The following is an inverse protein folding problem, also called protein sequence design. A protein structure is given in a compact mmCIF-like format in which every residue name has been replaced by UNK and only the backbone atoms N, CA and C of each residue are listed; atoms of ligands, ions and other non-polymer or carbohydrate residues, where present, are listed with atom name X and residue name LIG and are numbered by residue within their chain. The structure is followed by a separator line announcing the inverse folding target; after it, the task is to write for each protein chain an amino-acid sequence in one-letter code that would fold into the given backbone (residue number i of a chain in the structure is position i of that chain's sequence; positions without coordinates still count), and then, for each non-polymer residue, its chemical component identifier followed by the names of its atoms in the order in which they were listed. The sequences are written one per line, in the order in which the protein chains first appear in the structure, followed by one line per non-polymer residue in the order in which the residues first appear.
data_IF_262011775972
#
_entry.id   IF_262011775972
#
_cell.length_a   1.000
_cell.length_b   1.000
_cell.length_c   1.000
_cell.angle_alpha   90.00
_cell.angle_beta   90.00
_cell.angle_gamma   90.00
#
_symmetry.space_group_name_H-M   'P 1'
#
loop_
_entity.id
_entity.type
_entity.pdbx_description
1 polymer ?
#
# COMPACT_ATOMS: atom_id res chain seq x y z
N UNK A 1 0.45 31.76 16.64
CA UNK A 1 1.21 32.39 17.44
C UNK A 1 1.80 30.54 18.60
N UNK A 2 1.05 29.81 18.68
CA UNK A 2 1.27 27.99 19.23
C UNK A 2 2.91 28.14 18.66
N UNK A 3 2.87 28.28 17.35
CA UNK A 3 4.54 27.47 16.79
C UNK A 3 5.76 28.32 16.99
N UNK A 4 5.88 29.70 17.42
CA UNK A 4 6.70 29.90 17.87
C UNK A 4 7.48 30.01 19.12
N UNK A 5 6.52 29.34 20.03
CA UNK A 5 6.78 29.31 21.34
C UNK A 5 7.60 27.59 21.51
N UNK A 6 6.88 26.63 20.33
CA UNK A 6 7.54 25.13 20.04
C UNK A 6 8.90 25.71 19.84
N UNK A 7 9.06 26.67 18.52
CA UNK A 7 10.54 26.52 18.27
C UNK A 7 11.34 27.41 19.20
N UNK A 8 10.70 28.24 20.09
CA UNK A 8 11.79 29.08 21.01
C UNK A 8 12.45 27.95 22.10
N UNK A 9 11.79 27.13 22.48
CA UNK A 9 11.40 26.13 23.76
C UNK A 9 12.75 24.54 22.79
N UNK A 10 12.38 24.51 21.29
CA UNK A 10 13.56 23.85 20.67
C UNK A 10 14.61 24.30 20.47
N UNK A 11 14.92 25.65 19.96
CA UNK A 11 16.10 26.75 20.31
C UNK A 11 17.22 26.71 21.40
N UNK A 12 16.26 26.91 22.38
CA UNK A 12 16.88 26.39 24.01
C UNK A 12 17.26 25.58 24.24
N UNK A 13 16.67 24.60 23.66
CA UNK A 13 17.13 22.91 24.19
C UNK A 13 18.36 22.80 23.56
N UNK A 14 18.09 22.91 22.16
CA UNK A 14 19.11 22.68 20.93
C UNK A 14 21.01 23.48 21.15
N UNK A 15 20.33 24.58 21.87
CA UNK A 15 21.72 25.55 22.16
C UNK A 15 22.09 25.48 23.73
N UNK A 16 21.57 24.94 24.17
CA UNK A 16 21.88 24.58 25.67
C UNK A 16 22.85 23.27 25.92
N UNK A 17 21.86 22.44 25.19
CA UNK A 17 22.72 20.76 24.87
C UNK A 17 24.12 21.04 23.94
N UNK A 18 24.54 21.64 22.97
CA UNK A 18 25.36 22.01 22.19
C UNK A 18 26.47 22.51 23.12
N UNK A 19 26.11 23.74 24.12
CA UNK A 19 26.95 24.64 25.02
C UNK A 19 27.55 23.83 25.76
N UNK A 20 26.63 22.87 26.31
CA UNK A 20 26.91 22.00 27.52
C UNK A 20 27.70 20.57 27.05
N UNK A 21 27.82 20.30 26.14
CA UNK A 21 28.92 19.29 25.02
C UNK A 21 29.97 20.06 25.69
N UNK A 22 29.86 21.21 24.44
CA UNK A 22 31.20 22.02 24.30
C UNK A 22 31.91 22.73 25.77
N UNK A 23 30.89 22.85 26.90
CA UNK A 23 31.67 23.47 28.30
C UNK A 23 31.97 22.30 29.05
N UNK A 24 31.25 21.02 28.91
CA UNK A 24 31.93 20.04 29.97
C UNK A 24 33.31 19.52 29.69
N UNK A 25 33.65 19.74 28.28
CA UNK A 25 35.23 19.58 28.20
C UNK A 25 36.15 20.58 28.26
N UNK A 26 35.65 21.84 27.95
CA UNK A 26 36.57 23.14 28.06
C UNK A 26 36.97 23.76 29.37
N UNK A 27 35.26 23.61 30.41
CA UNK A 27 35.66 23.95 31.60
C UNK A 27 36.63 22.70 32.25
N UNK A 28 36.45 21.65 32.24
CA UNK A 28 37.63 21.15 32.68
C UNK A 28 38.80 20.66 32.85
N UNK A 29 39.12 21.61 31.30
CA UNK A 29 40.79 21.69 31.42
C UNK A 29 40.61 23.36 31.89
N UNK A 30 39.79 24.14 31.59
CA UNK A 30 39.60 25.17 32.20
C UNK A 30 40.29 25.32 34.14
N UNK A 31 39.15 24.57 34.53
CA UNK A 31 39.72 24.29 35.94
C UNK A 31 40.83 23.30 36.33
N UNK A 32 41.28 22.55 35.39
CA UNK A 32 42.34 21.65 36.22
C UNK A 32 43.93 22.64 35.59
N UNK A 33 43.73 23.79 35.15
CA UNK A 33 44.23 24.85 34.48
C UNK A 33 44.70 25.84 35.50
N UNK A 34 43.08 26.27 36.22
CA UNK A 34 42.90 26.84 37.22
C UNK A 34 43.79 26.66 38.72
N UNK A 35 43.34 25.20 38.98
CA UNK A 35 43.94 24.33 40.12
C UNK A 35 45.45 23.80 40.22
N UNK A 36 46.01 23.92 39.06
CA UNK A 36 47.60 23.90 39.01
C UNK A 36 48.15 25.27 39.62
N UNK A 37 47.60 26.00 38.58
CA UNK A 37 47.98 27.43 39.02
C UNK A 37 47.68 27.78 40.47
N UNK A 38 46.80 27.39 41.08
CA UNK A 38 46.60 27.99 42.62
C UNK A 38 47.73 26.96 43.42
N UNK A 39 47.71 25.41 42.72
CA UNK A 39 48.35 24.76 43.78
C UNK A 39 49.96 25.55 43.64
N UNK A 40 50.05 25.63 42.66
CA UNK A 40 51.87 26.34 42.10
C UNK A 40 52.25 28.21 42.66
N UNK A 41 50.75 28.32 43.22
CA UNK A 41 50.91 29.79 44.00
C UNK A 41 51.13 29.66 45.37
N UNK A 42 50.40 28.91 45.71
CA UNK A 42 50.47 28.07 47.50
C UNK A 42 51.74 27.74 48.02
N UNK A 43 53.04 27.25 46.85
CA UNK A 43 53.75 26.60 46.90
C UNK A 43 54.91 27.61 46.29
N UNK A 44 54.90 29.19 45.75
CA UNK A 44 55.87 29.44 45.36
C UNK A 44 56.08 30.93 46.32
N UNK A 45 55.11 31.34 47.37
CA UNK A 45 55.28 32.74 47.57
C UNK A 45 54.62 33.79 46.95
N UNK A 46 55.08 33.71 45.84
CA UNK A 46 54.82 35.27 44.66
C UNK A 46 53.77 35.94 44.87
N UNK A 47 53.63 37.37 45.39
CA UNK A 47 52.48 38.33 45.56
C UNK A 47 51.94 38.33 44.05
N UNK A 48 52.68 38.08 43.31
CA UNK A 48 52.14 38.66 41.79
C UNK A 48 51.19 37.37 41.04
N UNK A 49 51.54 36.40 41.93
CA UNK A 49 50.47 34.94 41.58
C UNK A 49 48.60 35.42 41.65
N UNK A 50 48.54 35.93 42.54
CA UNK A 50 47.12 36.34 42.33
C UNK A 50 46.43 37.58 41.11
N UNK A 51 47.65 37.97 40.64
CA UNK A 51 47.27 38.84 39.46
C UNK A 51 46.90 37.78 38.30
N UNK A 52 47.99 37.02 37.90
CA UNK A 52 47.92 35.94 36.94
C UNK A 52 46.93 34.84 37.55
N UNK A 53 46.41 34.92 38.11
CA UNK A 53 44.91 34.11 38.31
C UNK A 53 43.62 34.70 37.81
N UNK A 54 43.74 35.80 38.62
CA UNK A 54 42.64 36.63 38.06
C UNK A 54 42.26 36.68 36.39
N UNK A 55 43.34 37.29 35.87
CA UNK A 55 43.53 36.92 34.14
C UNK A 55 43.24 36.25 33.60
N UNK A 56 43.50 35.04 34.42
CA UNK A 56 43.25 33.65 33.54
C UNK A 56 41.84 33.42 33.84
N UNK A 57 41.41 33.94 34.60
CA UNK A 57 39.81 33.59 34.94
C UNK A 57 38.86 34.51 34.02
N UNK A 58 39.16 35.64 34.07
CA UNK A 58 38.21 36.48 32.96
C UNK A 58 39.06 36.31 31.64
N UNK A 59 40.07 35.55 31.49
CA UNK A 59 40.20 35.09 29.51
C UNK A 59 39.42 34.16 29.42
N UNK A 60 39.19 32.72 30.61
CA UNK A 60 38.27 31.73 30.53
C UNK A 60 36.75 32.31 29.94
N UNK A 61 36.85 33.13 31.31
CA UNK A 61 35.02 33.59 31.02
C UNK A 61 35.15 34.32 29.30
N UNK A 62 35.92 34.74 28.83
CA UNK A 62 36.17 35.26 27.12
C UNK A 62 35.90 34.74 26.12
N UNK A 63 36.64 33.30 26.37
CA UNK A 63 37.07 32.45 25.29
C UNK A 63 35.43 31.24 25.39
N UNK A 64 34.94 31.33 26.99
CA UNK A 64 33.08 30.31 27.14
C UNK A 64 32.35 31.52 26.12
N UNK A 65 32.69 32.74 26.75
CA UNK A 65 31.35 33.62 25.87
C UNK A 65 31.81 33.79 24.47
N UNK A 66 32.53 33.91 23.90
CA UNK A 66 32.86 33.04 22.50
C UNK A 66 32.04 32.33 22.22
N UNK A 67 32.90 30.97 22.32
CA UNK A 67 31.74 29.56 22.32
C UNK A 67 30.29 29.89 22.30
N UNK A 68 29.67 30.33 23.20
CA UNK A 68 28.24 30.34 23.13
C UNK A 68 27.54 31.57 22.23
N UNK A 69 28.48 32.78 21.97
CA UNK A 69 28.06 33.44 20.89
C UNK A 69 28.16 32.25 19.62
N UNK A 70 29.17 31.87 19.25
CA UNK A 70 29.56 30.77 18.09
C UNK A 70 28.19 29.77 18.13
N UNK A 71 27.73 29.30 19.09
CA UNK A 71 26.64 28.10 19.51
C UNK A 71 25.40 28.69 19.04
N UNK A 72 24.95 30.41 19.70
CA UNK A 72 23.68 31.27 19.38
C UNK A 72 23.47 31.64 17.51
N UNK A 73 24.86 31.47 16.81
CA UNK A 73 24.14 32.12 15.44
C UNK A 73 24.56 31.01 14.68
N UNK A 74 25.27 29.59 15.23
CA UNK A 74 25.12 28.17 14.92
C UNK A 74 23.75 27.05 14.94
N UNK A 75 22.78 27.81 16.29
CA UNK A 75 21.91 26.72 16.26
C UNK A 75 20.62 27.18 15.49
N UNK A 76 20.29 28.13 14.75
CA UNK A 76 19.42 28.60 13.75
C UNK A 76 19.37 27.75 12.61
N UNK A 77 20.97 27.25 12.33
CA UNK A 77 21.20 27.08 10.82
C UNK A 77 20.76 25.04 11.02
N UNK A 78 21.08 24.99 12.08
CA UNK A 78 20.71 23.62 12.87
C UNK A 78 19.86 23.04 12.57
N UNK A 79 19.00 24.05 13.06
CA UNK A 79 17.14 23.64 12.83
C UNK A 79 16.99 23.44 11.63
N UNK A 80 16.81 24.93 11.18
CA UNK A 80 16.71 24.90 10.01
C UNK A 80 17.10 23.74 8.61
N UNK A 81 17.96 23.09 8.72
CA UNK A 81 18.45 21.80 8.43
C UNK A 81 17.80 20.57 8.72
N UNK A 82 17.73 20.43 9.93
CA UNK A 82 16.85 19.49 10.52
C UNK A 82 15.27 19.76 9.91
N UNK A 83 15.17 20.47 9.89
CA UNK A 83 13.46 20.80 9.52
C UNK A 83 12.96 20.35 8.11
N UNK A 84 14.34 21.33 6.91
CA UNK A 84 14.10 20.93 5.83
C UNK A 84 14.60 19.03 5.76
N UNK A 85 15.20 18.60 5.95
CA UNK A 85 15.07 17.13 6.08
C UNK A 85 14.41 16.62 6.73
N UNK A 86 13.50 16.53 7.51
CA UNK A 86 12.28 16.11 7.86
C UNK A 86 10.85 16.31 6.59
N UNK A 87 10.84 17.85 6.38
CA UNK A 87 9.82 18.12 5.64
C UNK A 87 10.47 17.08 3.91
N UNK A 88 11.91 17.00 3.35
CA UNK A 88 12.03 16.05 2.58
C UNK A 88 11.66 14.54 2.90
N UNK A 89 11.95 14.28 3.90
CA UNK A 89 11.03 12.53 4.40
C UNK A 89 9.89 12.64 4.45
N UNK A 90 9.37 13.56 5.01
CA UNK A 90 7.65 14.00 4.96
C UNK A 90 6.81 13.47 3.58
N UNK A 91 7.54 14.68 2.58
CA UNK A 91 7.09 14.53 1.33
C UNK A 91 7.70 13.37 0.09
N UNK A 92 8.48 12.68 1.00
CA UNK A 92 9.02 11.05 -0.12
C UNK A 92 8.39 9.81 0.54
N UNK A 93 7.68 10.10 1.84
CA UNK A 93 6.94 8.97 2.36
C UNK A 93 5.05 9.35 1.19
N UNK A 94 5.24 10.57 1.31
CA UNK A 94 3.67 10.75 1.08
C UNK A 94 3.58 10.27 -0.63
N UNK A 95 4.59 10.53 -1.64
CA UNK A 95 4.67 10.22 -2.55
C UNK A 95 4.78 8.60 -2.56
N UNK A 96 5.27 7.78 -2.19
CA UNK A 96 5.50 6.32 -1.93
C UNK A 96 3.89 6.14 -1.80
N UNK A 97 3.73 6.58 -0.52
CA UNK A 97 1.94 6.09 -0.17
C UNK A 97 1.18 6.44 -1.27
N UNK A 98 1.12 7.35 -1.64
CA UNK A 98 0.50 7.77 -2.94
C UNK A 98 0.91 6.63 -4.32
N UNK A 99 1.97 6.14 -4.64
CA UNK A 99 2.03 5.41 -5.24
C UNK A 99 1.09 4.09 -5.48
N UNK A 100 1.59 3.89 -4.00
CA UNK A 100 1.05 2.79 -3.83
C UNK A 100 -0.28 2.47 -3.47
N UNK A 101 -1.29 3.25 -3.79
CA UNK A 101 -2.57 3.25 -3.28
C UNK A 101 -2.77 3.51 -5.28
N UNK A 102 -2.02 4.10 -5.75
CA UNK A 102 -2.74 4.13 -7.71
C UNK A 102 -1.98 3.10 -8.34
N UNK A 103 -0.63 2.51 -7.63
CA UNK A 103 -0.76 1.10 -8.02
C UNK A 103 -1.96 -0.12 -7.51
N UNK A 104 -2.45 -0.11 -6.14
CA UNK A 104 -3.76 -0.80 -5.43
C UNK A 104 -4.79 -0.44 -6.76
N UNK A 105 -4.99 0.95 -7.30
CA UNK A 105 -6.02 1.11 -8.03
C UNK A 105 -5.97 0.59 -9.19
N UNK A 106 -5.01 0.50 -9.96
CA UNK A 106 -4.18 0.49 -10.91
C UNK A 106 -4.55 -1.37 -11.29
N UNK A 107 -3.84 -2.07 -9.92
CA UNK A 107 -4.08 -3.53 -9.77
C UNK A 107 -5.48 -4.00 -9.99
N UNK A 108 -6.65 -3.39 -9.28
CA UNK A 108 -8.28 -3.58 -9.45
C UNK A 108 -8.56 -2.98 -11.12
N UNK A 109 -7.90 -2.59 -11.75
CA UNK A 109 -8.24 -2.46 -13.33
C UNK A 109 -8.23 -3.70 -13.67
N UNK A 110 -8.90 -4.13 -14.60
CA UNK A 110 -8.98 -5.35 -15.22
C UNK A 110 -8.16 -4.89 -16.86
N UNK A 111 -7.73 -5.03 -17.44
CA UNK A 111 -6.66 -4.83 -18.61
C UNK A 111 -7.42 -5.11 -19.99
N UNK A 112 -7.41 -5.30 -21.08
CA UNK A 112 -7.86 -6.21 -22.20
C UNK A 112 -6.49 -6.96 -22.09
N UNK A 113 -4.96 -6.59 -21.76
CA UNK A 113 -3.93 -7.78 -21.63
C UNK A 113 -4.83 -8.81 -20.52
N UNK A 114 -4.95 -8.42 -19.60
CA UNK A 114 -5.91 -9.31 -18.46
C UNK A 114 -6.70 -10.69 -19.23
N UNK A 115 -7.72 -9.94 -19.95
CA UNK A 115 -8.36 -10.98 -21.04
C UNK A 115 -7.89 -11.99 -21.89
N UNK A 116 -6.73 -11.72 -22.25
CA UNK A 116 -6.25 -12.62 -23.57
C UNK A 116 -5.31 -13.44 -22.45
N UNK A 117 -3.84 -12.93 -21.44
CA UNK A 117 -3.51 -13.54 -20.49
C UNK A 117 -4.68 -14.63 -20.40
N UNK A 118 -5.65 -14.72 -19.77
CA UNK A 118 -6.67 -15.73 -19.04
C UNK A 118 -7.38 -15.99 -20.84
N UNK A 119 -7.48 -15.55 -21.50
CA UNK A 119 -8.02 -16.69 -23.24
C UNK A 119 -6.80 -17.78 -23.15
N UNK A 120 -5.56 -17.22 -23.30
CA UNK A 120 -4.06 -18.01 -23.39
C UNK A 120 -4.69 -19.02 -22.40
N UNK A 121 -4.96 -19.05 -21.05
CA UNK A 121 -4.95 -19.72 -20.21
C UNK A 121 -6.11 -21.14 -20.46
N UNK A 122 -7.19 -20.73 -20.75
CA UNK A 122 -8.35 -21.35 -21.15
C UNK A 122 -7.75 -22.66 -22.50
N UNK A 123 -7.71 -21.92 -23.62
CA UNK A 123 -6.92 -22.31 -24.78
C UNK A 123 -5.97 -23.60 -24.10
N UNK A 124 -4.83 -23.47 -23.33
CA UNK A 124 -4.22 -24.18 -22.91
C UNK A 124 -4.25 -25.34 -22.55
N UNK A 125 -6.11 -25.44 -21.87
CA UNK A 125 -6.61 -26.63 -21.11
C UNK A 125 -7.94 -27.04 -22.14
N UNK A 126 -8.34 -25.97 -23.02
CA UNK A 126 -8.96 -26.66 -23.59
C UNK A 126 -9.16 -27.87 -25.10
N UNK A 127 -7.94 -28.28 -24.59
CA UNK A 127 -7.64 -29.65 -25.26
C UNK A 127 -8.55 -30.87 -25.31
N UNK A 128 -9.15 -30.79 -23.99
CA UNK A 128 -9.88 -31.38 -22.66
C UNK A 128 -11.88 -30.66 -22.86
N UNK A 129 -12.58 -31.73 -23.37
CA UNK A 129 -14.02 -31.24 -23.02
C UNK A 129 -14.40 -31.52 -22.19
N UNK A 130 -14.49 -30.17 -21.34
CA UNK A 130 -14.83 -29.78 -20.14
C UNK A 130 -16.47 -29.36 -20.02
N UNK A 131 -17.54 -29.89 -19.79
CA UNK A 131 -18.75 -29.41 -19.88
C UNK A 131 -18.90 -29.17 -18.36
N UNK A 132 -19.79 -27.50 -18.50
CA UNK A 132 -20.38 -26.99 -17.10
C UNK A 132 -22.02 -27.84 -17.59
N UNK A 133 -22.71 -28.02 -16.00
CA UNK A 133 -23.91 -28.14 -16.14
C UNK A 133 -25.09 -27.41 -15.06
N UNK A 134 -25.79 -27.41 -15.40
CA UNK A 134 -27.06 -25.89 -14.71
C UNK A 134 -28.96 -27.23 -14.20
N UNK A 135 -28.68 -26.91 -13.33
CA UNK A 135 -30.55 -26.96 -13.07
C UNK A 135 -30.94 -26.40 -12.16
N UNK A 136 -32.22 -25.25 -12.90
CA UNK A 136 -33.11 -24.48 -12.27
C UNK A 136 -34.04 -24.83 -11.59
N UNK A 137 -34.16 -24.69 -10.38
CA UNK A 137 -34.95 -25.23 -9.93
C UNK A 137 -35.78 -24.27 -8.83
N UNK A 138 -36.95 -23.90 -8.76
CA UNK A 138 -37.87 -23.04 -8.62
C UNK A 138 -37.37 -21.44 -8.67
N UNK A 139 -36.35 -21.09 -9.72
CA UNK A 139 -35.66 -19.99 -9.97
C UNK A 139 -34.29 -19.73 -9.58
N UNK A 140 -33.96 -21.15 -8.23
CA UNK A 140 -32.42 -21.07 -8.38
C UNK A 140 -31.84 -22.32 -9.17
N UNK A 141 -30.75 -21.63 -9.97
CA UNK A 141 -30.17 -22.07 -10.74
C UNK A 141 -28.65 -22.27 -9.80
N UNK A 142 -28.47 -24.03 -9.88
CA UNK A 142 -26.64 -24.52 -9.33
C UNK A 142 -25.67 -24.94 -10.69
N UNK A 143 -25.08 -24.45 -10.79
CA UNK A 143 -24.07 -24.70 -11.74
C UNK A 143 -22.92 -25.91 -10.67
N UNK A 144 -22.77 -27.16 -11.75
CA UNK A 144 -21.88 -28.04 -11.43
C UNK A 144 -20.33 -28.30 -12.91
N UNK A 145 -19.55 -27.98 -12.16
CA UNK A 145 -18.16 -27.87 -13.19
C UNK A 145 -16.86 -28.95 -12.28
N UNK A 146 -17.03 -29.93 -12.82
CA UNK A 146 -15.89 -31.09 -11.99
C UNK A 146 -14.58 -30.56 -11.96
N UNK A 147 -13.78 -30.03 -13.04
CA UNK A 147 -12.27 -29.71 -13.42
C UNK A 147 -11.74 -28.84 -12.58
N UNK A 148 -10.98 -28.80 -11.23
CA UNK A 148 -10.22 -27.73 -10.54
C UNK A 148 -9.57 -26.68 -11.51
N UNK A 149 -8.96 -27.14 -12.42
CA UNK A 149 -8.61 -26.06 -13.24
C UNK A 149 -9.13 -25.05 -14.16
N UNK A 150 -9.97 -25.57 -14.77
CA UNK A 150 -10.96 -25.00 -15.29
C UNK A 150 -12.09 -24.17 -14.41
N UNK A 151 -12.37 -24.63 -12.91
CA UNK A 151 -12.94 -24.19 -11.93
C UNK A 151 -12.45 -22.70 -11.40
N UNK A 152 -10.72 -23.10 -11.49
CA UNK A 152 -10.26 -21.96 -11.10
C UNK A 152 -10.24 -20.65 -12.00
N UNK A 153 -9.59 -21.34 -13.42
CA UNK A 153 -9.75 -19.56 -14.42
C UNK A 153 -11.51 -19.49 -14.39
N UNK A 154 -12.36 -20.20 -14.39
CA UNK A 154 -13.57 -19.76 -14.42
C UNK A 154 -14.50 -18.53 -12.76
N UNK A 155 -13.16 -19.24 -12.03
CA UNK A 155 -13.35 -18.18 -10.61
C UNK A 155 -12.85 -16.93 -11.35
N UNK A 156 -11.50 -16.92 -11.34
CA UNK A 156 -10.78 -15.88 -11.77
C UNK A 156 -11.65 -14.82 -13.06
N UNK A 157 -11.86 -15.41 -13.91
CA UNK A 157 -13.16 -14.85 -14.89
C UNK A 157 -13.97 -14.13 -14.17
N UNK A 158 -14.72 -14.58 -13.70
CA UNK A 158 -16.32 -14.57 -12.62
C UNK A 158 -15.59 -13.18 -11.75
N UNK A 159 -14.74 -12.88 -11.32
CA UNK A 159 -14.27 -12.08 -10.41
C UNK A 159 -13.71 -10.42 -11.44
N UNK A 160 -13.09 -10.75 -12.48
CA UNK A 160 -13.03 -9.85 -13.08
C UNK A 160 -13.67 -9.42 -14.20
N UNK A 161 -15.28 -10.49 -14.03
CA UNK A 161 -16.29 -9.33 -14.67
C UNK A 161 -16.41 -8.28 -14.31
N UNK A 162 -16.70 -8.32 -12.64
CA UNK A 162 -17.23 -7.53 -11.47
C UNK A 162 -15.88 -6.88 -11.58
N UNK A 163 -14.73 -6.65 -11.62
CA UNK A 163 -13.55 -5.47 -11.25
C UNK A 163 -13.52 -4.85 -12.28
N UNK A 164 -13.85 -4.90 -13.86
CA UNK A 164 -13.96 -4.19 -15.02
C UNK A 164 -15.01 -2.75 -14.99
N UNK A 165 -14.56 -1.88 -14.91
CA UNK A 165 -15.70 -0.91 -15.17
C UNK A 165 -16.39 -1.10 -16.58
N UNK A 166 -15.21 -1.07 -17.85
CA UNK A 166 -16.44 -1.51 -19.00
C UNK A 166 -17.30 -2.41 -19.05
N UNK A 167 -17.03 -3.93 -18.66
CA UNK A 167 -17.94 -4.64 -18.72
C UNK A 167 -19.10 -4.68 -17.60
N UNK A 168 -18.68 -4.30 -16.42
CA UNK A 168 -19.91 -4.85 -15.37
C UNK A 168 -20.97 -3.81 -15.66
N UNK A 169 -20.83 -2.70 -15.97
CA UNK A 169 -22.03 -1.90 -16.00
C UNK A 169 -23.08 -2.19 -17.41
N UNK A 170 -22.41 -3.23 -18.01
CA UNK A 170 -23.19 -4.13 -18.91
C UNK A 170 -24.13 -5.46 -18.75
N UNK A 171 -23.78 -5.81 -17.60
CA UNK A 171 -23.69 -7.10 -17.34
C UNK A 171 -25.44 -7.29 -17.12
N UNK A 172 -26.10 -8.42 -16.92
CA UNK A 172 -27.22 -8.42 -16.78
C UNK A 172 -27.78 -8.64 -15.09
N UNK A 173 -28.24 -8.56 -14.99
CA UNK A 173 -28.98 -8.73 -13.06
C UNK A 173 -28.85 -10.07 -13.03
N UNK A 174 -29.21 -10.80 -13.51
CA UNK A 174 -28.81 -12.32 -13.01
C UNK A 174 -26.86 -12.64 -12.91
N UNK A 175 -26.20 -11.97 -13.77
CA UNK A 175 -25.15 -12.31 -13.43
C UNK A 175 -24.08 -11.11 -12.38
N UNK A 176 -24.77 -10.24 -12.40
CA UNK A 176 -24.47 -9.04 -11.53
C UNK A 176 -24.46 -9.51 -9.85
N UNK A 177 -25.64 -9.71 -9.43
CA UNK A 177 -26.36 -10.59 -8.19
C UNK A 177 -25.71 -11.76 -7.89
N UNK A 178 -25.32 -12.41 -9.30
CA UNK A 178 -24.49 -13.93 -8.45
C UNK A 178 -23.24 -13.74 -7.80
N UNK A 179 -23.55 -14.49 -6.48
CA UNK A 179 -22.61 -14.45 -5.33
C UNK A 179 -21.16 -15.41 -5.88
N UNK A 180 -21.25 -16.29 -6.14
CA UNK A 180 -20.03 -17.39 -6.61
C UNK A 180 -19.74 -16.98 -7.99
N UNK A 181 -18.28 -16.50 -8.31
CA UNK A 181 -17.60 -16.05 -9.25
C UNK A 181 -17.39 -17.26 -10.26
N UNK A 182 -17.21 -18.42 -9.88
CA UNK A 182 -17.63 -19.60 -10.75
C UNK A 182 -19.34 -19.56 -11.69
N UNK A 183 -20.26 -19.60 -10.88
CA UNK A 183 -21.65 -19.28 -11.25
C UNK A 183 -21.74 -18.09 -12.25
N UNK A 184 -21.39 -16.80 -11.69
CA UNK A 184 -21.38 -16.30 -12.33
C UNK A 184 -20.87 -15.99 -13.84
N UNK A 185 -19.73 -16.67 -13.90
CA UNK A 185 -19.36 -16.41 -14.91
C UNK A 185 -19.61 -17.53 -15.66
N UNK A 186 -20.40 -18.39 -15.61
CA UNK A 186 -21.26 -19.61 -16.40
C UNK A 186 -22.26 -19.18 -16.66
N UNK A 187 -22.98 -17.97 -16.02
CA UNK A 187 -24.28 -17.73 -15.88
C UNK A 187 -23.47 -16.51 -17.08
N UNK A 188 -22.65 -15.85 -17.25
CA UNK A 188 -22.36 -14.69 -18.53
C UNK A 188 -22.06 -15.64 -19.94
N UNK A 189 -21.48 -16.75 -19.65
CA UNK A 189 -21.10 -17.93 -20.90
C UNK A 189 -22.49 -18.32 -21.61
N UNK A 190 -23.36 -18.86 -20.71
CA UNK A 190 -24.51 -18.88 -21.25
C UNK A 190 -25.55 -17.68 -21.66
N UNK A 191 -25.46 -16.30 -21.18
CA UNK A 191 -26.17 -15.74 -22.24
C UNK A 191 -25.54 -14.87 -23.47
N UNK A 192 -24.11 -15.64 -23.41
CA UNK A 192 -23.08 -15.08 -24.52
C UNK A 192 -22.49 -16.17 -25.32
N UNK A 193 -22.73 -17.41 -25.19
CA UNK A 193 -22.68 -18.29 -26.01
C UNK A 193 -23.38 -18.66 -26.82
N UNK A 194 -23.09 -19.65 -28.12
CA UNK A 194 -24.30 -19.40 -28.89
C UNK A 194 -24.81 -21.30 -28.82
N UNK A 195 -25.97 -20.83 -29.43
CA UNK A 195 -26.89 -22.04 -29.31
C UNK A 195 -26.85 -23.39 -29.41
N UNK A 196 -25.23 -23.36 -30.39
CA UNK A 196 -25.05 -25.23 -30.45
C UNK A 196 -24.36 -25.86 -28.97
N UNK A 197 -23.58 -25.16 -28.63
CA UNK A 197 -22.71 -25.56 -27.31
C UNK A 197 -23.76 -25.35 -25.67
N UNK A 198 -24.80 -24.82 -26.11
CA UNK A 198 -25.95 -24.74 -25.03
C UNK A 198 -26.97 -25.77 -25.65
N UNK A 199 -26.67 -26.81 -24.78
CA UNK A 199 -28.47 -27.46 -24.26
C UNK A 199 -29.02 -27.39 -22.98
N UNK A 200 -30.45 -27.28 -23.84
CA UNK A 200 -31.76 -27.26 -22.39
C UNK A 200 -32.66 -28.21 -22.37
N UNK A 201 -32.80 -29.03 -21.52
CA UNK A 201 -33.88 -29.92 -21.33
C UNK A 201 -34.89 -29.83 -20.52
N UNK A 202 -36.12 -30.36 -20.18
CA UNK A 202 -36.93 -29.92 -19.02
C UNK A 202 -37.20 -31.38 -18.13
N UNK A 203 -37.12 -31.50 -17.04
CA UNK A 203 -37.46 -32.53 -16.16
C UNK A 203 -38.79 -31.77 -15.45
N UNK A 204 -40.17 -33.03 -15.05
CA UNK A 204 -40.83 -32.99 -13.95
C UNK A 204 -40.80 -34.26 -12.84
N UNK A 205 -40.72 -33.39 -11.43
CA UNK A 205 -40.77 -33.90 -10.20
C UNK A 205 -42.06 -34.26 -9.99
N UNK A 206 -42.99 -35.47 -9.49
CA UNK A 206 -43.72 -35.34 -8.36
C UNK A 206 -43.90 -35.48 -7.36
N UNK A 207 -43.63 -34.57 -6.68
CA UNK A 207 -43.69 -34.45 -4.86
C UNK A 207 -44.74 -35.83 -4.14
N UNK A 208 -44.63 -36.22 -3.16
CA UNK A 208 -45.49 -36.80 -2.34
C UNK A 208 -46.66 -35.91 -2.04
N UNK A 209 -46.84 -35.02 -2.34
CA UNK A 209 -48.56 -34.01 -1.79
C UNK A 209 -49.02 -33.89 -2.87
N UNK A 210 -48.66 -34.40 -4.36
CA UNK A 210 -49.32 -34.22 -5.79
C UNK A 210 -48.91 -32.72 -6.38
N UNK A 211 -48.22 -32.00 -5.55
CA UNK A 211 -47.22 -30.53 -6.52
C UNK A 211 -46.21 -31.20 -7.36
N UNK A 212 -45.95 -30.73 -8.33
CA UNK A 212 -45.53 -30.65 -9.42
C UNK A 212 -44.13 -29.57 -9.34
N UNK A 213 -43.15 -30.31 -9.59
CA UNK A 213 -41.98 -28.97 -9.70
C UNK A 213 -41.24 -29.31 -11.50
N UNK A 214 -41.20 -28.51 -11.56
CA UNK A 214 -40.35 -28.15 -13.09
C UNK A 214 -38.90 -27.67 -12.65
N UNK A 215 -38.13 -28.42 -13.10
CA UNK A 215 -36.57 -28.53 -13.19
C UNK A 215 -36.44 -28.56 -14.69
N UNK A 216 -35.51 -27.21 -15.21
CA UNK A 216 -34.70 -26.78 -15.98
C UNK A 216 -32.95 -27.65 -15.74
N UNK A 217 -32.48 -28.33 -16.93
CA UNK A 217 -31.03 -28.90 -16.92
C UNK A 217 -30.86 -28.55 -18.04
N UNK A 218 -29.42 -28.39 -18.31
CA UNK A 218 -28.98 -28.03 -18.91
C UNK A 218 -27.26 -28.10 -18.98
N UNK A 219 -26.61 -27.69 -19.70
CA UNK A 219 -25.06 -27.82 -20.15
C UNK A 219 -24.53 -26.85 -21.19
N UNK A 220 -23.40 -26.24 -20.49
CA UNK A 220 -22.26 -25.95 -21.96
C UNK A 220 -21.48 -26.92 -22.13
N UNK A 221 -21.11 -27.34 -23.63
CA UNK A 221 -20.14 -28.33 -23.73
C UNK A 221 -19.04 -27.30 -24.12
N UNK A 222 -17.56 -27.87 -23.74
CA UNK A 222 -16.40 -27.34 -24.40
C UNK A 222 -16.17 -25.54 -22.85
N UNK A 223 -16.45 -25.68 -21.80
CA UNK A 223 -16.46 -24.30 -21.59
C UNK A 223 -15.11 -23.57 -21.64
N UNK A 224 -13.63 -24.66 -21.27
CA UNK A 224 -12.37 -23.83 -21.92
C UNK A 224 -12.69 -22.90 -23.64
N UNK A 225 -13.41 -23.47 -24.68
CA UNK A 225 -13.61 -23.23 -26.10
C UNK A 225 -14.88 -21.77 -25.95
N UNK A 226 -15.27 -22.36 -25.12
CA UNK A 226 -16.67 -21.24 -25.32
C UNK A 226 -15.82 -19.44 -24.21
N UNK A 227 -15.20 -19.95 -22.95
CA UNK A 227 -14.32 -18.98 -22.47
C UNK A 227 -13.20 -18.27 -23.17
N UNK A 228 -12.23 -18.97 -24.16
CA UNK A 228 -11.83 -18.17 -24.87
C UNK A 228 -12.21 -17.38 -25.90
N UNK A 229 -13.37 -17.35 -26.40
CA UNK A 229 -14.35 -16.60 -27.36
C UNK A 229 -14.96 -15.24 -26.15
N UNK A 230 -15.50 -15.85 -25.03
CA UNK A 230 -15.56 -15.01 -23.94
C UNK A 230 -15.16 -14.02 -23.71
N UNK A 231 -13.57 -14.40 -23.50
CA UNK A 231 -12.38 -13.69 -23.12
C UNK A 231 -12.06 -12.31 -24.08
N UNK A 232 -11.94 -13.18 -25.02
CA UNK A 232 -11.40 -11.90 -26.44
C UNK A 232 -12.15 -10.89 -26.50
N UNK A 233 -14.02 -11.02 -26.55
CA UNK A 233 -14.93 -10.65 -26.92
C UNK A 233 -15.10 -9.40 -25.00
N UNK A 234 -14.46 -9.54 -23.98
CA UNK A 234 -14.42 -8.83 -23.11
C UNK A 234 -13.01 -7.53 -23.32
N UNK A 235 -12.14 -8.54 -23.45
CA UNK A 235 -10.29 -7.63 -24.07
C UNK A 235 -11.27 -6.90 -25.20
N UNK A 236 -11.81 -6.86 -26.49
CA UNK A 236 -12.52 -6.10 -27.23
C UNK A 236 -12.98 -4.95 -26.48
N UNK A 237 -14.65 -5.40 -25.41
CA UNK A 237 -15.39 -4.36 -24.72
C UNK A 237 -14.39 -3.38 -23.97
N UNK A 238 -13.12 -3.82 -23.60
CA UNK A 238 -12.10 -2.99 -22.39
C UNK A 238 -10.95 -2.02 -23.39
N UNK A 239 -11.57 -1.98 -24.74
CA UNK A 239 -10.84 -1.31 -25.38
C UNK A 239 -11.24 -0.25 -25.73
N UNK A 240 -12.42 -0.61 -25.95
CA UNK A 240 -13.88 0.49 -26.69
C UNK A 240 -14.14 1.49 -25.64
N UNK A 241 -13.98 1.13 -24.02
CA UNK A 241 -14.23 2.01 -23.10
C UNK A 241 -13.61 2.67 -22.23
#
# INVERSE_FOLDING_TARGET
MQSSIAYMRQFFATFLHECYSTWRQELLASTLVSAATYVLMLRSHDPAAWGTFKVAIVASGIVLGGFAIWHLLRTPFLLHNETVERLGQEAIAALESQKIAIRQEIAHRVSPTDWRDLSEKFNAIGSFQYSAQFQTTQGVTKWRLYDTQCKALCTLAGTMLMASTAISPQLSDQVRLESDPVSRWLEYLKATTSAASYRLDYATEELPSGEKIVHLLGRIDNVPRESVAACIKCSALELAG
#
